data_IF_567987826034
#
_entry.id   IF_567987826034
#
_cell.length_a   1.000
_cell.length_b   1.000
_cell.length_c   1.000
_cell.angle_alpha   90.00
_cell.angle_beta   90.00
_cell.angle_gamma   90.00
#
_symmetry.space_group_name_H-M   'P 1'
#
loop_
_entity.id
_entity.type
_entity.pdbx_description
1 polymer ?
#
# COMPACT_ATOMS: atom_id res chain seq x y z
N UNK A 1 10.38 -12.64 -6.23
CA UNK A 1 9.75 -11.05 -6.68
C UNK A 1 8.43 -11.11 -6.99
N UNK A 2 7.65 -10.08 -6.19
CA UNK A 2 6.41 -10.08 -6.47
C UNK A 2 6.31 -8.42 -6.10
N UNK A 3 5.56 -7.54 -7.33
CA UNK A 3 5.25 -6.11 -7.25
C UNK A 3 3.79 -5.93 -7.30
N UNK A 4 3.43 -5.24 -6.35
CA UNK A 4 1.73 -4.93 -6.22
C UNK A 4 1.34 -3.27 -6.92
N UNK A 5 0.40 -3.36 -6.83
CA UNK A 5 0.24 -1.75 -7.52
C UNK A 5 -1.48 -1.90 -6.46
N UNK A 6 -1.32 -0.92 -6.16
CA UNK A 6 -2.24 -0.57 -4.96
C UNK A 6 -2.69 1.19 -4.23
N UNK A 7 -3.89 1.50 -4.84
CA UNK A 7 -4.60 2.75 -5.01
C UNK A 7 -5.10 3.01 -3.63
N UNK A 8 -4.56 3.46 -2.44
CA UNK A 8 -5.07 3.66 -1.06
C UNK A 8 -5.71 4.88 -1.00
N UNK A 9 -6.30 5.85 -1.36
CA UNK A 9 -7.15 6.88 -1.27
C UNK A 9 -6.58 7.67 0.00
N UNK A 10 -5.39 8.13 0.03
CA UNK A 10 -5.12 8.34 1.85
C UNK A 10 -4.07 7.88 2.45
N UNK A 11 -2.95 7.47 2.22
CA UNK A 11 -2.42 6.83 3.17
C UNK A 11 -2.35 7.01 4.71
N UNK A 12 -2.23 8.54 4.91
CA UNK A 12 -1.89 8.80 6.38
C UNK A 12 -3.70 8.03 7.60
N UNK A 13 -4.80 8.25 6.40
CA UNK A 13 -6.10 7.48 6.55
C UNK A 13 -5.93 6.20 6.75
N UNK A 14 -5.35 5.57 5.53
CA UNK A 14 -5.47 3.50 5.84
C UNK A 14 -3.70 3.40 6.04
N UNK A 15 -3.31 3.44 6.79
CA UNK A 15 -1.83 2.45 7.61
C UNK A 15 -1.89 1.08 7.74
N UNK A 16 -3.02 0.72 8.48
CA UNK A 16 -3.77 -0.49 8.39
C UNK A 16 -3.64 -1.30 7.21
N UNK A 17 -4.42 -1.04 6.00
CA UNK A 17 -4.42 -1.58 4.64
C UNK A 17 -3.22 -1.76 4.16
N UNK A 18 -2.03 -1.12 4.68
CA UNK A 18 -0.55 -1.32 4.03
C UNK A 18 -0.13 -2.41 4.68
N UNK A 19 -0.30 -2.60 6.24
CA UNK A 19 0.39 -3.45 7.10
C UNK A 19 -0.22 -5.21 6.76
N UNK A 20 -1.73 -4.85 6.27
CA UNK A 20 -2.50 -6.01 5.92
C UNK A 20 -1.71 -6.60 4.80
N UNK A 21 -1.89 -5.91 3.72
CA UNK A 21 -1.07 -6.30 2.39
C UNK A 21 0.06 -6.66 2.85
N UNK A 22 0.87 -6.08 3.36
CA UNK A 22 2.54 -6.55 3.93
C UNK A 22 2.26 -7.88 4.40
N UNK A 23 1.85 -8.09 5.25
CA UNK A 23 1.74 -9.24 6.25
C UNK A 23 1.19 -10.41 5.06
N UNK A 24 0.34 -10.14 4.61
CA UNK A 24 -0.67 -11.36 3.46
C UNK A 24 0.10 -11.57 1.98
N UNK A 25 0.69 -10.38 1.70
CA UNK A 25 1.49 -10.56 0.18
C UNK A 25 2.72 -11.06 0.21
N UNK A 26 3.18 -10.20 1.28
CA UNK A 26 5.16 -10.06 1.20
C UNK A 26 5.42 -9.62 -0.26
N UNK A 27 5.12 -8.67 -0.73
CA UNK A 27 5.65 -8.10 -1.77
C UNK A 27 7.14 -7.59 -1.68
N UNK A 28 7.36 -7.96 -2.81
CA UNK A 28 8.99 -7.05 -2.75
C UNK A 28 9.10 -5.67 -2.99
N UNK A 29 7.75 -5.20 -3.95
CA UNK A 29 7.27 -3.72 -3.63
C UNK A 29 6.46 -3.16 -3.83
N UNK A 30 5.53 -2.33 -3.38
CA UNK A 30 4.51 -1.84 -3.24
C UNK A 30 4.49 -0.68 -3.71
N UNK A 31 3.88 -0.25 -5.05
CA UNK A 31 3.13 1.07 -5.41
C UNK A 31 2.18 1.36 -4.91
N UNK A 32 2.45 2.72 -4.60
CA UNK A 32 0.63 3.40 -3.95
C UNK A 32 0.20 4.52 -5.09
N UNK A 33 -1.10 4.72 -4.90
CA UNK A 33 -1.70 5.80 -5.80
C UNK A 33 -2.94 6.63 -4.82
N UNK A 34 -2.85 8.13 -5.27
CA UNK A 34 -3.89 8.85 -4.58
C UNK A 34 -3.13 8.51 -2.73
N UNK A 35 -2.03 9.28 -2.76
CA UNK A 35 -1.31 9.17 -1.44
C UNK A 35 -2.19 9.86 -0.60
N UNK A 36 -2.74 11.24 -1.25
CA UNK A 36 -3.10 12.02 -0.42
C UNK A 36 -2.38 13.27 0.41
N UNK A 37 -1.59 12.78 0.31
CA UNK A 37 -0.23 13.65 0.98
C UNK A 37 -0.08 15.18 0.22
N UNK A 38 0.06 16.14 0.91
CA UNK A 38 0.00 17.62 0.67
C UNK A 38 1.77 17.58 1.24
#
# INVERSE_FOLDING_TARGET
MRIVSFNINSIRARPHQLIHLRDTLDPDVIGLQETKVN
#
